data_IF_691086397625
#
_entry.id   IF_691086397625
#
_cell.length_a   1.000
_cell.length_b   1.000
_cell.length_c   1.000
_cell.angle_alpha   90.00
_cell.angle_beta   90.00
_cell.angle_gamma   90.00
#
_symmetry.space_group_name_H-M   'P 1'
#
loop_
_entity.id
_entity.type
_entity.pdbx_description
1 polymer ?
#
# COMPACT_ATOMS: atom_id res chain seq x y z
N UNK A 1 8.86 41.97 -19.49
CA UNK A 1 8.55 41.28 -18.18
C UNK A 1 8.52 39.86 -18.35
N UNK A 2 9.24 39.29 -17.73
CA UNK A 2 9.32 37.63 -17.07
C UNK A 2 8.40 37.53 -15.98
N UNK A 3 7.49 36.22 -16.37
CA UNK A 3 7.26 35.83 -14.85
C UNK A 3 7.97 34.43 -14.68
N UNK A 4 8.58 35.06 -13.44
CA UNK A 4 9.32 34.02 -12.40
C UNK A 4 7.69 33.13 -12.12
N UNK A 5 7.47 31.68 -12.83
CA UNK A 5 6.95 30.20 -12.09
C UNK A 5 8.28 30.08 -11.28
N UNK A 6 7.83 30.41 -9.88
CA UNK A 6 8.32 29.90 -8.78
C UNK A 6 8.03 28.49 -8.89
N UNK A 7 9.50 27.95 -9.53
CA UNK A 7 9.54 26.29 -8.82
C UNK A 7 10.05 26.14 -7.62
N UNK A 8 9.53 26.22 -6.82
CA UNK A 8 10.02 26.03 -5.29
C UNK A 8 10.86 24.72 -5.78
N UNK A 9 12.17 24.46 -5.54
CA UNK A 9 13.43 23.29 -5.36
C UNK A 9 12.42 22.39 -4.41
N UNK A 10 12.02 21.66 -5.09
CA UNK A 10 11.23 20.32 -4.16
C UNK A 10 12.28 19.88 -3.57
N UNK A 11 12.53 20.01 -2.18
CA UNK A 11 13.84 19.78 -1.20
C UNK A 11 13.67 18.20 -1.46
N UNK A 12 15.24 17.43 -1.56
CA UNK A 12 15.05 16.17 -1.85
C UNK A 12 14.83 15.62 -0.66
N UNK A 13 14.00 14.67 -0.42
CA UNK A 13 13.14 14.06 0.51
C UNK A 13 14.71 13.24 1.00
N UNK A 14 14.97 12.94 2.06
CA UNK A 14 16.41 11.54 2.17
C UNK A 14 15.99 10.21 2.31
N UNK A 15 14.33 10.51 2.61
CA UNK A 15 13.43 9.05 2.24
C UNK A 15 13.62 8.63 1.03
N UNK A 16 13.86 9.39 0.33
CA UNK A 16 13.81 9.23 -1.18
C UNK A 16 14.58 8.84 -2.02
N UNK A 17 15.94 8.63 -1.74
CA UNK A 17 16.95 8.35 -2.41
C UNK A 17 18.00 7.46 -1.81
N UNK A 18 17.90 7.31 -0.26
CA UNK A 18 18.16 6.07 0.52
C UNK A 18 17.72 5.02 0.87
N UNK A 19 16.25 4.99 1.41
CA UNK A 19 15.68 4.02 1.96
C UNK A 19 14.80 3.38 1.54
N UNK A 20 13.96 4.40 0.35
CA UNK A 20 13.29 3.76 -0.62
C UNK A 20 13.83 3.08 -1.68
N UNK A 21 15.48 3.52 -2.27
CA UNK A 21 16.20 2.69 -3.10
C UNK A 21 16.66 1.57 -2.70
N UNK A 22 16.78 1.45 -1.47
CA UNK A 22 17.35 -0.12 -0.50
C UNK A 22 15.84 -0.64 -0.29
N UNK A 23 15.25 -0.34 -0.14
CA UNK A 23 13.79 -1.19 -0.40
C UNK A 23 13.08 -1.78 -1.40
N UNK A 24 13.17 -0.63 -2.54
CA UNK A 24 12.93 -0.99 -3.84
C UNK A 24 13.52 -1.94 -4.40
N UNK A 25 15.30 -2.25 -4.06
CA UNK A 25 16.03 -3.00 -4.12
C UNK A 25 15.48 -4.47 -3.34
N UNK A 26 14.89 -4.60 -2.03
CA UNK A 26 14.49 -5.73 -0.92
C UNK A 26 13.64 -6.22 -1.48
N UNK A 27 12.89 -5.54 -2.14
CA UNK A 27 11.16 -5.58 -2.53
C UNK A 27 11.89 -6.74 -4.08
N UNK A 28 12.26 -6.20 -4.79
CA UNK A 28 12.93 -6.81 -5.60
C UNK A 28 13.28 -8.21 -5.65
N UNK A 29 14.69 -8.19 -5.07
CA UNK A 29 14.96 -9.28 -4.68
C UNK A 29 14.23 -10.52 -4.31
N UNK A 30 13.04 -9.79 -3.16
CA UNK A 30 12.27 -10.94 -2.40
C UNK A 30 11.16 -11.67 -4.04
N UNK A 31 10.83 -10.96 -4.35
CA UNK A 31 10.21 -11.66 -5.36
C UNK A 31 10.74 -12.28 -6.85
N UNK A 32 12.54 -12.34 -6.70
CA UNK A 32 13.01 -13.40 -7.60
C UNK A 32 13.22 -14.83 -6.39
N UNK A 33 13.35 -14.41 -5.20
CA UNK A 33 13.52 -14.99 -4.21
C UNK A 33 11.63 -16.62 -4.35
N UNK A 34 10.55 -15.60 -4.29
CA UNK A 34 9.62 -16.14 -4.34
C UNK A 34 9.41 -16.57 -5.50
N UNK A 35 9.30 -16.33 -6.77
CA UNK A 35 9.80 -17.00 -8.30
C UNK A 35 10.31 -18.16 -8.27
N UNK A 36 12.02 -17.96 -8.32
CA UNK A 36 12.90 -19.42 -7.82
C UNK A 36 12.18 -20.47 -6.71
N UNK A 37 11.52 -19.82 -5.67
CA UNK A 37 10.94 -20.89 -5.09
C UNK A 37 9.51 -21.48 -5.34
N UNK A 38 8.74 -21.29 -6.13
CA UNK A 38 7.61 -21.94 -7.18
C UNK A 38 8.31 -22.32 -8.42
N UNK A 39 9.18 -22.01 -8.68
CA UNK A 39 9.79 -22.54 -10.51
C UNK A 39 11.23 -23.47 -10.37
N UNK A 40 11.50 -23.92 -8.76
CA UNK A 40 12.89 -24.45 -8.60
C UNK A 40 12.24 -26.32 -8.26
N UNK A 41 12.29 -27.31 -9.23
CA UNK A 41 11.94 -28.72 -8.84
C UNK A 41 10.91 -29.43 -10.03
N UNK A 42 10.69 -30.54 -9.86
CA UNK A 42 9.54 -31.59 -10.67
C UNK A 42 8.72 -30.82 -10.35
N UNK A 43 7.81 -30.84 -11.47
CA UNK A 43 6.35 -30.10 -11.11
C UNK A 43 6.13 -28.71 -10.99
N UNK A 44 6.83 -28.25 -11.08
CA UNK A 44 6.86 -26.42 -10.29
C UNK A 44 6.30 -25.68 -11.60
N UNK A 45 5.93 -24.48 -11.22
CA UNK A 45 4.89 -23.76 -12.01
C UNK A 45 6.14 -23.09 -12.77
N UNK A 46 5.59 -22.70 -13.97
CA UNK A 46 6.31 -21.68 -14.66
C UNK A 46 5.90 -20.14 -14.51
N UNK A 47 7.13 -19.21 -15.05
CA UNK A 47 7.22 -17.72 -14.39
C UNK A 47 5.67 -17.35 -14.96
N UNK A 48 5.28 -17.62 -16.07
CA UNK A 48 3.56 -17.16 -16.07
C UNK A 48 2.76 -17.46 -15.11
N UNK A 49 2.41 -18.77 -14.71
CA UNK A 49 1.47 -19.14 -13.95
C UNK A 49 1.78 -18.99 -12.33
N UNK A 50 2.97 -18.35 -11.82
CA UNK A 50 3.68 -17.66 -10.79
C UNK A 50 2.89 -16.10 -10.66
N UNK A 51 2.88 -15.43 -12.08
CA UNK A 51 2.28 -14.17 -11.72
C UNK A 51 0.78 -14.30 -12.22
N UNK A 52 0.13 -14.72 -12.73
CA UNK A 52 -1.58 -15.31 -12.86
C UNK A 52 -1.77 -15.71 -10.95
N UNK A 53 -0.90 -16.09 -10.70
CA UNK A 53 -1.07 -16.24 -9.52
C UNK A 53 -1.08 -15.46 -8.55
N UNK A 54 0.17 -14.27 -8.56
CA UNK A 54 0.73 -13.05 -7.64
C UNK A 54 -0.56 -11.72 -7.41
N UNK A 55 -0.98 -11.80 -6.07
CA UNK A 55 -2.13 -11.12 -6.04
C UNK A 55 -1.64 -9.93 -4.71
N UNK A 56 -2.63 -9.40 -4.41
CA UNK A 56 -2.31 -8.02 -3.63
C UNK A 56 -2.29 -8.79 -1.87
N UNK A 57 -2.32 -9.81 -1.82
CA UNK A 57 -2.06 -10.34 -0.29
C UNK A 57 -0.26 -10.62 -0.17
N UNK A 58 0.20 -11.24 -1.06
CA UNK A 58 1.45 -11.57 -1.74
C UNK A 58 2.03 -10.41 -1.77
N UNK A 59 1.71 -9.39 -2.92
CA UNK A 59 2.87 -7.86 -2.38
C UNK A 59 2.71 -7.10 -1.16
N UNK A 60 1.34 -7.65 -0.24
CA UNK A 60 1.43 -6.94 0.90
C UNK A 60 2.56 -7.57 1.67
N UNK A 61 2.65 -8.68 1.93
CA UNK A 61 3.53 -9.42 2.65
C UNK A 61 4.86 -9.02 2.02
N UNK A 62 4.94 -8.96 1.09
CA UNK A 62 6.25 -8.84 0.55
C UNK A 62 6.82 -7.50 0.74
N UNK A 63 6.19 -6.37 0.76
CA UNK A 63 6.38 -5.03 1.27
C UNK A 63 6.51 -5.17 2.76
N UNK A 64 5.93 -5.20 3.34
CA UNK A 64 5.97 -5.91 5.03
C UNK A 64 7.45 -6.72 4.86
N UNK A 65 7.66 -7.72 4.28
CA UNK A 65 9.36 -8.18 4.82
C UNK A 65 10.30 -7.53 4.50
N UNK A 66 10.12 -6.96 2.67
CA UNK A 66 10.77 -5.67 2.25
C UNK A 66 11.42 -4.63 2.82
N UNK A 67 10.42 -4.42 3.82
CA UNK A 67 10.76 -3.17 4.88
C UNK A 67 11.36 -3.46 6.13
N UNK A 68 11.42 -5.33 6.48
CA UNK A 68 11.87 -5.54 7.69
C UNK A 68 13.13 -6.10 7.27
N UNK A 69 13.55 -5.87 5.99
CA UNK A 69 14.73 -6.17 5.61
C UNK A 69 16.06 -5.18 5.72
N UNK A 70 14.70 -3.77 5.44
CA UNK A 70 15.43 -2.29 5.64
C UNK A 70 16.30 -2.18 6.52
N UNK A 71 17.55 -2.29 7.05
CA UNK A 71 18.05 -2.30 8.36
C UNK A 71 18.29 -0.80 8.92
N UNK A 72 18.12 -1.16 10.33
CA UNK A 72 18.20 0.11 10.99
C UNK A 72 19.54 0.79 10.75
N UNK A 73 20.47 0.15 10.42
CA UNK A 73 21.89 0.80 9.83
C UNK A 73 21.42 1.84 8.96
N UNK A 74 21.25 1.33 7.95
CA UNK A 74 20.34 2.04 6.73
C UNK A 74 19.31 3.32 7.45
N UNK A 75 18.66 2.98 7.98
CA UNK A 75 17.88 4.16 8.65
C UNK A 75 18.72 5.42 9.00
N UNK A 76 19.40 4.69 9.76
CA UNK A 76 20.24 5.95 10.64
C UNK A 76 21.30 6.41 9.86
N UNK A 77 21.91 6.02 9.19
CA UNK A 77 23.12 6.43 7.99
C UNK A 77 21.98 7.47 7.19
N UNK A 78 20.85 7.28 6.49
CA UNK A 78 19.96 8.01 5.72
C UNK A 78 19.83 9.37 6.97
N UNK A 79 19.50 9.17 8.36
CA UNK A 79 19.04 10.65 8.84
C UNK A 79 20.75 10.92 9.40
N UNK A 80 21.80 10.15 9.50
CA UNK A 80 22.95 11.14 9.64
C UNK A 80 23.29 12.09 8.80
N UNK A 81 23.13 11.68 7.21
CA UNK A 81 22.98 12.79 6.12
C UNK A 81 22.37 14.29 6.86
N UNK A 82 21.59 14.15 7.30
CA UNK A 82 20.14 15.24 7.07
C UNK A 82 20.24 15.85 8.64
N UNK A 83 20.55 14.90 10.06
CA UNK A 83 20.76 15.79 11.03
C UNK A 83 22.28 14.69 11.92
N UNK A 84 23.35 15.45 11.38
CA UNK A 84 24.43 14.94 11.49
C UNK A 84 24.72 14.67 13.22
N UNK A 85 24.40 15.77 13.85
CA UNK A 85 24.36 15.86 15.07
C UNK A 85 23.74 15.18 16.45
N UNK A 86 22.62 14.81 16.11
CA UNK A 86 22.07 13.28 16.51
C UNK A 86 22.29 12.37 16.81
N UNK A 87 22.86 11.90 15.62
CA UNK A 87 23.26 10.49 15.41
C UNK A 87 25.07 10.45 15.55
N UNK A 88 25.48 10.19 17.02
CA UNK A 88 26.58 9.47 17.50
C UNK A 88 27.14 7.93 17.06
N UNK A 89 28.39 7.83 16.36
CA UNK A 89 28.81 6.41 16.59
C UNK A 89 28.21 5.71 15.54
N UNK A 90 28.64 5.32 14.30
CA UNK A 90 29.17 4.15 13.70
C UNK A 90 30.18 4.36 12.53
N UNK A 91 31.13 3.62 12.86
CA UNK A 91 32.32 3.84 11.69
C UNK A 91 31.97 3.11 10.51
N UNK A 92 32.47 2.69 9.31
CA UNK A 92 32.60 1.95 8.44
C UNK A 92 32.00 1.02 7.35
N UNK A 93 30.31 1.73 6.78
CA UNK A 93 29.80 1.26 5.77
C UNK A 93 29.48 2.15 4.73
N UNK A 94 29.41 1.99 3.83
CA UNK A 94 28.43 3.22 2.65
C UNK A 94 27.41 2.73 2.26
N UNK A 95 25.96 3.30 2.34
CA UNK A 95 24.89 3.29 1.63
C UNK A 95 24.91 2.93 0.46
N UNK A 96 25.59 3.19 -0.57
CA UNK A 96 25.68 2.64 -1.81
C UNK A 96 26.29 1.25 -1.41
N UNK A 97 27.11 0.91 -1.20
CA UNK A 97 27.77 -0.56 -0.88
C UNK A 97 26.38 -1.97 -0.97
N UNK A 98 25.77 -1.49 0.09
CA UNK A 98 24.58 -2.15 0.75
C UNK A 98 23.23 -2.30 -0.71
N UNK A 99 23.41 -1.35 -1.48
CA UNK A 99 22.51 -1.14 -2.38
C UNK A 99 22.70 -2.05 -3.47
N UNK A 100 24.39 -1.82 -3.94
CA UNK A 100 24.93 -2.30 -4.72
C UNK A 100 25.29 -4.42 -4.69
N UNK A 101 25.32 -4.51 -3.69
CA UNK A 101 25.44 -5.92 -3.41
C UNK A 101 23.73 -6.47 -3.18
N UNK A 102 23.15 -5.74 -2.80
CA UNK A 102 21.56 -6.22 -3.01
C UNK A 102 20.79 -6.48 -4.55
N UNK A 103 21.68 -5.06 -5.43
CA UNK A 103 21.58 -5.04 -7.09
C UNK A 103 21.89 -6.22 -7.35
N UNK A 104 23.41 -6.76 -7.50
CA UNK A 104 24.18 -8.17 -7.55
C UNK A 104 23.48 -8.98 -7.10
N UNK A 105 23.03 -9.30 -5.74
CA UNK A 105 22.14 -10.29 -6.15
C UNK A 105 20.80 -10.40 -6.87
N UNK A 106 19.93 -9.64 -7.21
CA UNK A 106 18.91 -9.80 -7.93
C UNK A 106 19.44 -10.11 -9.40
N UNK A 107 20.70 -9.64 -10.38
CA UNK A 107 21.13 -10.00 -11.26
C UNK A 107 21.48 -11.18 -11.05
N UNK A 108 21.89 -11.99 -10.07
CA UNK A 108 22.35 -13.27 -9.74
C UNK A 108 20.67 -14.43 -9.96
N UNK A 109 19.64 -14.22 -8.99
CA UNK A 109 18.62 -14.36 -9.35
C UNK A 109 17.73 -14.28 -10.43
N UNK A 110 17.75 -13.51 -11.11
CA UNK A 110 17.01 -13.07 -12.52
C UNK A 110 17.83 -13.92 -13.74
N UNK A 111 19.09 -14.09 -13.82
CA UNK A 111 19.76 -15.11 -14.32
C UNK A 111 19.70 -16.35 -14.08
N UNK A 112 19.28 -17.06 -12.67
CA UNK A 112 18.80 -18.27 -12.11
C UNK A 112 17.48 -18.34 -12.66
N UNK A 113 16.78 -17.54 -12.82
CA UNK A 113 15.14 -17.85 -13.53
C UNK A 113 14.77 -17.80 -14.84
N UNK A 114 16.68 -17.48 -15.68
CA UNK A 114 16.34 -18.06 -17.09
C UNK A 114 16.34 -16.67 -17.56
N UNK A 115 16.36 -15.48 -17.40
CA UNK A 115 16.40 -14.54 -17.69
C UNK A 115 18.04 -14.00 -18.23
N UNK A 116 18.11 -14.64 -19.02
CA UNK A 116 19.44 -14.76 -19.82
C UNK A 116 20.21 -13.23 -20.27
N UNK A 117 21.13 -13.01 -19.73
CA UNK A 117 22.06 -11.42 -20.06
C UNK A 117 21.15 -10.42 -19.24
N UNK A 118 21.08 -10.78 -18.17
CA UNK A 118 20.51 -9.28 -17.35
C UNK A 118 22.05 -8.67 -16.45
N UNK A 119 21.54 -7.90 -16.53
CA UNK A 119 23.28 -6.79 -16.19
C UNK A 119 22.77 -6.09 -15.04
N UNK A 120 23.94 -5.59 -14.14
CA UNK A 120 23.57 -4.75 -13.16
C UNK A 120 22.89 -3.72 -13.74
N UNK A 121 23.24 -2.97 -14.86
CA UNK A 121 22.42 -1.48 -15.19
C UNK A 121 20.93 -1.94 -15.87
N UNK A 122 20.24 -3.09 -15.84
CA UNK A 122 18.98 -3.30 -16.13
C UNK A 122 18.31 -3.57 -14.76
N UNK A 123 18.69 -3.97 -14.04
CA UNK A 123 18.45 -3.73 -12.70
C UNK A 123 18.25 -2.13 -11.79
N UNK A 124 18.77 -1.34 -12.35
CA UNK A 124 19.94 -0.62 -11.69
C UNK A 124 18.23 0.30 -12.50
N UNK A 125 18.23 0.13 -13.86
CA UNK A 125 16.75 1.12 -14.37
C UNK A 125 15.69 1.16 -14.29
N UNK A 126 15.94 -0.75 -13.98
CA UNK A 126 14.27 -1.11 -12.87
C UNK A 126 13.61 -0.27 -11.75
N UNK A 127 15.04 0.09 -10.54
CA UNK A 127 15.09 0.23 -9.51
C UNK A 127 14.53 1.96 -9.79
N UNK A 128 15.14 2.91 -10.21
CA UNK A 128 15.52 3.99 -10.95
C UNK A 128 13.71 4.65 -11.56
N UNK A 129 13.40 3.93 -12.70
CA UNK A 129 12.21 3.59 -13.04
C UNK A 129 11.12 4.16 -11.76
N UNK A 130 10.28 5.22 -11.73
CA UNK A 130 9.12 6.36 -11.28
C UNK A 130 7.94 5.73 -11.83
N UNK A 131 7.29 5.03 -11.45
CA UNK A 131 5.77 4.53 -12.29
C UNK A 131 5.00 5.96 -12.77
N UNK A 132 4.71 6.24 -13.19
CA UNK A 132 3.78 7.28 -13.98
C UNK A 132 2.51 7.02 -12.97
N UNK A 133 2.17 8.67 -12.27
CA UNK A 133 1.34 8.39 -11.29
C UNK A 133 -0.10 8.39 -12.11
N UNK A 134 -0.31 7.00 -11.91
CA UNK A 134 -1.84 6.15 -12.28
C UNK A 134 -2.92 7.49 -11.53
N UNK A 135 -3.25 7.63 -12.90
CA UNK A 135 -4.50 8.69 -12.33
C UNK A 135 -5.56 7.72 -12.31
N UNK A 136 -6.99 8.25 -11.54
CA UNK A 136 -7.88 7.72 -10.84
C UNK A 136 -8.98 7.09 -11.93
N UNK A 137 -8.56 7.49 -13.52
CA UNK A 137 -9.27 7.16 -14.88
C UNK A 137 -8.83 6.02 -15.41
N UNK A 138 -7.46 5.97 -14.99
CA UNK A 138 -6.35 4.66 -15.31
C UNK A 138 -6.97 3.60 -14.42
N UNK A 139 -6.82 4.01 -13.56
CA UNK A 139 -7.04 3.01 -12.06
C UNK A 139 -8.39 2.14 -12.35
N UNK A 140 -9.10 3.08 -12.63
CA UNK A 140 -10.90 2.67 -13.29
C UNK A 140 -11.07 2.01 -13.89
N UNK A 141 -10.10 2.64 -15.46
CA UNK A 141 -10.17 1.36 -16.55
C UNK A 141 -9.62 0.20 -15.97
N UNK A 142 -8.14 0.34 -15.61
CA UNK A 142 -7.93 -1.22 -14.74
C UNK A 142 -8.66 -1.97 -14.22
N UNK A 143 -9.90 -1.58 -13.59
CA UNK A 143 -10.31 -1.87 -12.83
C UNK A 143 -11.58 -2.65 -13.80
N UNK A 144 -11.89 -2.46 -14.58
CA UNK A 144 -12.94 -2.78 -15.86
C UNK A 144 -12.37 -3.59 -16.86
N UNK A 145 -10.99 -3.38 -17.32
CA UNK A 145 -10.57 -4.33 -18.23
C UNK A 145 -9.72 -5.66 -17.19
N UNK A 146 -9.59 -5.11 -15.61
CA UNK A 146 -9.42 -6.95 -14.98
C UNK A 146 -10.76 -7.88 -15.29
N UNK A 147 -11.88 -7.19 -15.00
CA UNK A 147 -13.07 -7.52 -15.34
C UNK A 147 -13.58 -8.53 -16.33
N UNK A 148 -13.03 -7.59 -17.52
CA UNK A 148 -13.68 -8.31 -18.84
C UNK A 148 -12.64 -9.47 -19.44
N UNK A 149 -10.66 -9.21 -18.81
CA UNK A 149 -10.36 -10.83 -18.96
C UNK A 149 -10.43 -11.97 -18.16
N UNK A 150 -11.36 -11.56 -16.94
CA UNK A 150 -11.53 -12.99 -16.27
C UNK A 150 -13.04 -13.00 -16.92
N UNK A 151 -13.85 -12.90 -18.00
CA UNK A 151 -14.61 -12.97 -18.40
C UNK A 151 -14.30 -14.10 -19.83
N UNK A 152 -13.17 -13.67 -21.09
CA UNK A 152 -12.73 -14.34 -22.16
C UNK A 152 -11.94 -15.31 -21.52
N UNK A 153 -11.73 -16.04 -21.02
CA UNK A 153 -10.51 -16.78 -20.00
C UNK A 153 -11.64 -18.02 -19.70
N UNK A 154 -13.08 -17.61 -19.66
CA UNK A 154 -13.71 -18.63 -18.61
C UNK A 154 -14.91 -19.31 -19.61
N UNK A 155 -14.64 -19.44 -21.42
CA UNK A 155 -15.91 -19.80 -22.28
C UNK A 155 -15.72 -21.42 -22.40
N UNK A 156 -14.45 -22.15 -21.80
CA UNK A 156 -14.42 -23.86 -21.70
C UNK A 156 -14.02 -24.39 -20.10
N UNK A 157 -14.33 -23.39 -19.38
CA UNK A 157 -14.26 -24.59 -18.11
C UNK A 157 -15.30 -23.65 -17.34
N UNK A 158 -16.67 -24.42 -16.95
CA UNK A 158 -17.37 -23.56 -15.98
C UNK A 158 -17.22 -24.14 -14.71
N UNK A 159 -16.08 -23.45 -13.79
CA UNK A 159 -15.79 -23.75 -12.76
C UNK A 159 -16.56 -22.38 -12.49
N UNK A 160 -17.60 -22.45 -11.20
CA UNK A 160 -18.39 -21.58 -10.48
C UNK A 160 -17.47 -20.74 -10.15
N UNK A 161 -17.42 -19.01 -10.48
CA UNK A 161 -16.45 -18.16 -9.33
C UNK A 161 -16.51 -18.08 -8.30
N UNK A 162 -15.23 -18.39 -7.81
CA UNK A 162 -15.14 -18.62 -6.51
C UNK A 162 -15.96 -17.45 -5.49
N UNK A 163 -16.88 -17.96 -4.59
CA UNK A 163 -17.45 -16.88 -3.80
C UNK A 163 -16.58 -15.76 -3.18
N UNK A 164 -17.23 -14.73 -3.16
CA UNK A 164 -16.30 -13.62 -2.83
C UNK A 164 -16.03 -13.85 -1.80
N UNK A 165 -14.77 -13.66 -1.26
CA UNK A 165 -13.69 -13.86 0.22
C UNK A 165 -14.62 -13.66 1.44
N UNK A 166 -14.94 -14.56 2.15
CA UNK A 166 -16.37 -14.13 3.04
C UNK A 166 -15.73 -12.88 4.37
N UNK A 167 -16.43 -11.79 3.85
CA UNK A 167 -15.84 -10.64 4.54
C UNK A 167 -16.84 -10.40 5.53
N UNK A 168 -16.65 -10.78 6.94
CA UNK A 168 -17.44 -9.84 7.85
C UNK A 168 -17.47 -8.80 8.38
N UNK A 169 -19.03 -8.22 7.70
CA UNK A 169 -19.59 -6.86 7.76
C UNK A 169 -19.33 -6.06 9.25
N UNK A 170 -19.48 -5.24 9.54
CA UNK A 170 -18.94 -4.01 10.36
C UNK A 170 -20.41 -4.29 11.68
N UNK A 171 -21.20 -4.32 11.59
CA UNK A 171 -22.11 -4.73 12.17
C UNK A 171 -21.93 -6.31 12.59
N UNK A 172 -22.04 -7.08 11.86
CA UNK A 172 -20.89 -8.62 12.55
C UNK A 172 -20.02 -8.61 13.19
N UNK A 173 -18.74 -7.76 12.80
CA UNK A 173 -17.49 -7.47 13.47
C UNK A 173 -18.06 -7.00 15.28
N UNK A 174 -18.83 -6.17 15.29
CA UNK A 174 -19.27 -5.37 16.37
C UNK A 174 -19.84 -6.38 17.11
N UNK A 175 -20.79 -7.25 16.74
CA UNK A 175 -21.97 -8.11 17.45
C UNK A 175 -21.16 -9.19 18.16
N UNK A 176 -20.18 -9.92 17.17
CA UNK A 176 -19.02 -10.83 18.00
C UNK A 176 -18.45 -10.26 18.99
N UNK A 177 -17.41 -8.79 18.65
CA UNK A 177 -17.11 -8.96 20.02
C UNK A 177 -17.42 -8.79 21.26
N UNK A 178 -18.88 -7.84 21.28
CA UNK A 178 -19.68 -8.09 22.15
C UNK A 178 -20.11 -8.85 22.84
N UNK A 179 -20.32 -10.28 21.96
CA UNK A 179 -20.72 -11.52 22.36
C UNK A 179 -19.40 -12.33 23.01
N UNK A 180 -18.20 -12.36 22.47
CA UNK A 180 -16.99 -12.23 23.09
C UNK A 180 -16.93 -11.54 24.90
N UNK A 181 -16.99 -10.74 24.57
CA UNK A 181 -16.73 -9.69 26.13
C UNK A 181 -18.18 -10.09 27.27
N UNK A 182 -19.22 -10.30 26.52
CA UNK A 182 -19.97 -11.06 27.65
C UNK A 182 -20.14 -12.19 27.78
N UNK A 183 -19.23 -13.18 26.75
CA UNK A 183 -18.36 -14.60 27.41
C UNK A 183 -17.50 -14.49 28.39
N UNK A 184 -16.75 -13.47 28.66
CA UNK A 184 -15.19 -13.41 29.38
C UNK A 184 -15.81 -12.49 30.76
N UNK A 185 -16.71 -12.08 31.07
CA UNK A 185 -17.42 -11.22 32.13
C UNK A 185 -18.16 -12.33 32.34
N UNK A 186 -19.13 -13.32 32.04
CA UNK A 186 -19.38 -14.45 32.46
C UNK A 186 -18.23 -15.78 32.91
N UNK A 187 -17.26 -15.84 32.47
CA UNK A 187 -16.33 -16.78 33.23
C UNK A 187 -15.29 -15.97 34.26
N UNK A 188 -15.36 -14.59 34.12
CA UNK A 188 -14.81 -13.99 35.35
C UNK A 188 -15.72 -13.98 36.69
N UNK A 189 -16.94 -14.07 36.65
CA UNK A 189 -18.11 -13.86 37.40
C UNK A 189 -18.48 -15.26 38.06
N UNK A 190 -18.39 -16.45 37.20
CA UNK A 190 -18.54 -17.85 37.04
C UNK A 190 -17.31 -18.76 37.41
N UNK A 191 -15.89 -18.54 37.77
CA UNK A 191 -14.97 -19.26 37.60
C UNK A 191 -14.39 -18.70 39.16
N UNK A 192 -14.29 -20.12 39.70
CA UNK A 192 -14.26 -19.77 41.45
C UNK A 192 -12.79 -19.74 41.39
N UNK A 193 -11.72 -19.92 40.48
CA UNK A 193 -10.79 -19.18 40.22
C UNK A 193 -10.18 -17.96 40.12
N UNK A 194 -10.14 -16.59 40.64
CA UNK A 194 -10.68 -15.98 39.46
C UNK A 194 -8.94 -14.92 39.19
N UNK A 195 -8.10 -15.85 39.43
CA UNK A 195 -6.38 -15.66 38.67
C UNK A 195 -6.21 -16.42 37.83
N UNK A 196 -6.73 -17.46 37.96
CA UNK A 196 -7.68 -18.36 36.56
C UNK A 196 -8.14 -17.62 35.44
N UNK A 197 -9.23 -17.28 35.86
CA UNK A 197 -10.44 -16.55 34.51
C UNK A 197 -9.43 -15.39 34.65
N UNK A 198 -9.33 -14.50 35.35
CA UNK A 198 -8.63 -12.63 35.21
C UNK A 198 -7.26 -13.19 33.98
N UNK A 199 -6.25 -14.23 34.22
CA UNK A 199 -5.55 -14.59 33.06
C UNK A 199 -6.28 -14.75 31.80
N UNK A 200 -6.92 -15.55 31.84
CA UNK A 200 -7.61 -16.41 30.32
C UNK A 200 -8.17 -14.97 29.71
N UNK A 201 -9.00 -13.59 30.62
CA UNK A 201 -9.53 -12.92 29.95
C UNK A 201 -8.74 -11.73 29.37
N UNK A 202 -7.34 -11.79 29.78
CA UNK A 202 -6.51 -11.19 29.90
C UNK A 202 -5.93 -11.37 28.27
N UNK A 203 -5.53 -12.87 28.34
CA UNK A 203 -5.24 -13.20 26.84
C UNK A 203 -6.39 -13.25 25.77
N UNK A 204 -7.39 -13.27 25.99
CA UNK A 204 -7.87 -13.13 25.04
C UNK A 204 -8.75 -11.75 24.71
N UNK A 205 -8.80 -11.12 25.40
CA UNK A 205 -8.58 -9.49 25.07
C UNK A 205 -7.44 -9.08 24.59
N UNK A 206 -6.42 -9.05 24.69
CA UNK A 206 -4.95 -9.04 24.11
C UNK A 206 -5.24 -9.53 21.90
N UNK A 207 -5.54 -10.98 22.45
CA UNK A 207 -5.75 -11.34 20.67
C UNK A 207 -7.05 -10.66 20.17
N UNK A 208 -7.92 -9.76 20.98
CA UNK A 208 -9.15 -8.99 19.89
C UNK A 208 -8.73 -7.58 19.92
N UNK A 209 -7.42 -7.60 20.04
CA UNK A 209 -6.94 -5.73 20.04
C UNK A 209 -6.80 -5.52 18.10
N UNK A 210 -6.56 -6.57 17.56
CA UNK A 210 -6.37 -6.37 15.93
C UNK A 210 -7.72 -6.05 15.58
N UNK A 211 -8.68 -6.61 16.18
CA UNK A 211 -9.99 -6.59 15.82
C UNK A 211 -10.90 -5.25 16.09
N UNK A 212 -10.76 -5.26 17.31
CA UNK A 212 -11.09 -3.62 18.33
C UNK A 212 -10.45 -2.82 16.95
N UNK A 213 -9.20 -2.46 16.73
CA UNK A 213 -8.49 -1.67 15.87
C UNK A 213 -9.30 -1.84 14.54
N UNK A 214 -9.98 -2.86 13.43
CA UNK A 214 -10.29 -2.98 12.59
C UNK A 214 -11.77 -2.38 12.55
N UNK A 215 -12.58 -2.75 14.10
CA UNK A 215 -13.59 -2.14 14.12
C UNK A 215 -13.91 -0.48 14.33
N UNK A 216 -12.60 -0.05 14.70
CA UNK A 216 -12.47 1.52 15.04
C UNK A 216 -11.82 2.02 13.67
N UNK A 217 -11.14 1.52 12.74
CA UNK A 217 -11.07 2.13 11.19
C UNK A 217 -12.09 2.15 10.56
N UNK A 218 -13.23 1.18 10.37
CA UNK A 218 -14.36 0.37 9.84
C UNK A 218 -15.12 2.37 10.24
N UNK A 219 -15.68 2.47 11.72
CA UNK A 219 -16.42 3.22 11.71
C UNK A 219 -15.67 4.70 11.57
N UNK A 220 -14.53 4.93 11.75
CA UNK A 220 -13.85 6.35 11.48
C UNK A 220 -13.55 6.64 9.66
N UNK A 221 -14.01 5.66 9.04
CA UNK A 221 -14.00 5.89 7.63
C UNK A 221 -15.33 6.20 7.31
N UNK A 222 -16.45 5.49 8.18
CA UNK A 222 -18.06 5.89 7.84
C UNK A 222 -18.00 7.26 8.24
N UNK A 223 -17.60 7.80 9.48
CA UNK A 223 -18.24 9.10 9.65
C UNK A 223 -17.06 10.32 8.84
N UNK A 224 -16.10 9.56 7.66
CA UNK A 224 -15.70 10.59 7.21
C UNK A 224 -16.36 11.01 5.78
N UNK A 225 -16.63 12.00 5.95
CA UNK A 225 -17.26 13.21 4.76
C UNK A 225 -16.76 12.72 3.39
N UNK A 226 -17.37 11.74 2.43
CA UNK A 226 -16.83 11.90 1.09
C UNK A 226 -16.43 12.99 0.62
N UNK A 227 -15.31 13.47 0.48
CA UNK A 227 -15.34 14.63 -0.42
C UNK A 227 -16.11 15.28 -1.35
N UNK A 228 -16.78 14.59 -1.92
CA UNK A 228 -17.54 14.78 -3.28
C UNK A 228 -18.75 15.65 -2.20
N UNK A 229 -18.92 15.69 -0.79
CA UNK A 229 -20.05 16.83 -0.56
C UNK A 229 -19.09 18.16 -0.39
N UNK A 230 -17.98 18.32 -0.64
CA UNK A 230 -17.49 19.71 -0.69
C UNK A 230 -17.11 20.21 -2.11
N UNK A 231 -17.00 19.25 -3.21
CA UNK A 231 -17.05 19.39 -3.84
C UNK A 231 -18.69 19.86 -4.73
N UNK A 232 -19.79 18.81 -4.06
CA UNK A 232 -21.17 18.89 -4.88
C UNK A 232 -21.29 20.58 -3.93
N UNK A 233 -20.96 21.42 -2.84
CA UNK A 233 -21.01 22.51 -2.11
C UNK A 233 -20.46 23.56 -2.55
N UNK A 234 -19.42 23.23 -3.64
CA UNK A 234 -18.90 24.38 -4.35
C UNK A 234 -19.54 24.52 -5.75
N UNK A 235 -19.89 23.13 -6.19
CA UNK A 235 -20.80 23.73 -7.73
C UNK A 235 -21.80 24.50 -7.81
N UNK A 236 -22.70 24.15 -6.00
CA UNK A 236 -23.88 24.78 -6.07
C UNK A 236 -23.85 26.53 -6.07
N UNK A 237 -22.30 26.66 -5.31
CA UNK A 237 -22.05 28.22 -5.35
C UNK A 237 -21.88 28.61 -6.28
N UNK A 238 -21.16 28.11 -7.43
CA UNK A 238 -20.90 28.22 -9.08
C UNK A 238 -21.74 28.53 -9.70
N UNK A 239 -23.10 27.61 -9.45
CA UNK A 239 -24.23 28.24 -10.39
C UNK A 239 -25.08 29.13 -9.79
N UNK A 240 -24.90 29.70 -7.99
CA UNK A 240 -25.65 30.49 -7.57
C UNK A 240 -25.14 31.89 -7.90
N UNK A 241 -23.69 32.22 -8.31
CA UNK A 241 -22.98 33.23 -9.19
C UNK A 241 -23.25 33.70 -10.22
N UNK A 242 -23.82 32.33 -11.05
CA UNK A 242 -23.70 32.86 -12.55
C UNK A 242 -25.44 33.13 -13.06
N UNK A 243 -26.36 32.89 -11.86
CA UNK A 243 -27.87 33.41 -12.38
C UNK A 243 -28.20 34.77 -11.56
N UNK A 244 -27.23 35.73 -11.72
CA UNK A 244 -27.62 37.40 -12.38
C UNK A 244 -27.71 38.13 -13.38
N UNK A 245 -28.84 38.54 -13.31
CA UNK A 245 -29.72 39.00 -14.87
C UNK A 245 -28.61 40.08 -14.79
N UNK A 246 -28.08 39.85 -16.62
CA UNK A 246 -27.64 41.07 -17.16
C UNK A 246 -28.84 42.57 -17.62
N UNK A 247 -28.32 43.41 -16.49
CA UNK A 247 -29.61 44.56 -16.91
C UNK A 247 -28.55 45.74 -17.89
N UNK A 248 -28.44 45.21 -19.19
CA UNK A 248 -27.90 46.76 -19.88
C UNK A 248 -29.21 47.79 -20.40
N UNK A 249 -29.70 48.67 -19.98
CA UNK A 249 -30.33 49.42 -20.44
C UNK A 249 -29.27 51.03 -20.46
N UNK A 250 -29.26 51.26 -21.86
CA UNK A 250 -28.74 52.51 -22.38
C UNK A 250 -30.12 52.89 -23.46
N UNK A 251 -30.79 54.29 -22.06
CA UNK A 251 -31.44 55.07 -22.84
C UNK A 251 -31.06 56.52 -22.57
N UNK A 252 -30.59 56.88 -24.20
CA UNK A 252 -29.90 58.44 -24.11
C UNK A 252 -31.45 58.87 -24.89
N UNK A 253 -31.66 59.79 -23.80
CA UNK A 253 -32.18 61.25 -24.52
C UNK A 253 -31.68 62.32 -24.05
N UNK A 254 -31.68 63.52 -24.91
CA UNK A 254 -30.59 64.45 -24.85
C UNK A 254 -31.52 65.40 -26.14
N UNK A 255 -31.98 67.15 -25.53
CA UNK A 255 -31.96 67.91 -24.75
C UNK A 255 -33.65 67.86 -24.47
#
# INVERSE_FOLDING_TARGET
>A
MRRHTGSYPQRPQPLDQGVIAAFKAYYLRRTFKMLIDATDGENCETVMEFWKKYNLRMAINNIVEAWNDVSKRCLHRVWRKLIPDLICDFKDFEPSAQVCEITESCVQLANKLGFEGVEYQDIEDILSCQPDELTTEELQELSVAGEAEGREEDDENQEVPPPPPRQMTTAELSDTLETIEQRLQWLEDNDCNAERSGKTTRGIQACLEPYKQLLYERSTRAKQKKLEFYFTAMKKHCDDEEALPSTSNRTSVRP
#
